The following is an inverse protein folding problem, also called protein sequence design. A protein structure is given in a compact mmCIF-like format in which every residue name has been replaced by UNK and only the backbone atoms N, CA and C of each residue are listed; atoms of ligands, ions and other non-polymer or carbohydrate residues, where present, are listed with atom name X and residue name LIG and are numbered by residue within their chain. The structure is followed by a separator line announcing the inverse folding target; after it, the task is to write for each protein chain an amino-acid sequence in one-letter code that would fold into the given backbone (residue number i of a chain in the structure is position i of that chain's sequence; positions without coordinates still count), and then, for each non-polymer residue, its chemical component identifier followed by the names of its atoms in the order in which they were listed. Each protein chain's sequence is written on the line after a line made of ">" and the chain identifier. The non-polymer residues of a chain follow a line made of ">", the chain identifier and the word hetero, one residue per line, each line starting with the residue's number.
data_IF_091742308601
#
_entry.id   IF_091742308601
#
_cell.length_a   1.000
_cell.length_b   1.000
_cell.length_c   1.000
_cell.angle_alpha   90.00
_cell.angle_beta   90.00
_cell.angle_gamma   90.00
#
_symmetry.space_group_name_H-M   'P 1'
#
loop_
_entity.id
_entity.type
_entity.pdbx_description
1 polymer ?
#
# COMPACT_ATOMS: atom_id res chain seq x y z
N UNK A 1 11.94 7.18 -47.06
CA UNK A 1 13.70 6.98 -46.68
C UNK A 1 13.98 6.02 -45.59
N UNK A 2 14.91 4.90 -45.91
CA UNK A 2 15.04 3.67 -45.64
C UNK A 2 15.92 3.02 -44.52
N UNK A 3 15.18 2.26 -43.83
CA UNK A 3 15.80 0.88 -43.76
C UNK A 3 17.06 0.56 -42.71
N UNK A 4 17.40 -0.51 -41.99
CA UNK A 4 18.27 -1.26 -41.31
C UNK A 4 18.73 -0.92 -40.03
N UNK A 5 18.63 -2.00 -39.24
CA UNK A 5 18.79 -3.48 -39.11
C UNK A 5 19.15 -3.61 -37.64
N UNK A 6 18.92 -4.67 -37.88
CA UNK A 6 19.12 -5.82 -36.19
C UNK A 6 20.70 -5.90 -36.24
N UNK A 7 21.29 -6.36 -35.14
CA UNK A 7 22.59 -6.92 -35.03
C UNK A 7 22.70 -7.56 -33.57
N UNK A 8 22.53 -8.63 -33.64
CA UNK A 8 22.49 -9.82 -32.48
C UNK A 8 24.31 -10.46 -33.01
N UNK A 9 25.14 -9.93 -31.86
CA UNK A 9 26.36 -10.46 -31.46
C UNK A 9 26.18 -11.34 -30.28
N UNK A 10 25.84 -12.60 -30.31
CA UNK A 10 26.78 -13.78 -29.66
C UNK A 10 28.13 -14.00 -29.93
N UNK A 11 28.72 -13.99 -29.00
CA UNK A 11 30.12 -14.68 -28.34
C UNK A 11 29.92 -15.37 -27.67
N UNK A 12 30.19 -17.07 -27.60
CA UNK A 12 30.59 -17.88 -27.21
C UNK A 12 32.14 -17.96 -27.12
N UNK A 13 32.73 -18.32 -26.31
CA UNK A 13 33.97 -18.78 -25.38
C UNK A 13 34.28 -19.25 -24.01
N UNK A 14 35.31 -19.46 -24.13
CA UNK A 14 35.30 -20.88 -23.16
C UNK A 14 35.68 -20.87 -21.24
N UNK A 15 34.89 -21.71 -20.76
CA UNK A 15 35.53 -22.83 -19.75
C UNK A 15 36.87 -22.86 -19.06
N UNK A 16 37.05 -22.53 -17.73
CA UNK A 16 37.56 -23.29 -16.94
C UNK A 16 37.42 -23.34 -15.17
N UNK A 17 36.56 -24.26 -14.77
CA UNK A 17 36.93 -25.17 -13.67
C UNK A 17 37.79 -24.61 -12.95
N UNK A 18 37.87 -24.20 -11.26
CA UNK A 18 38.56 -24.42 -10.32
C UNK A 18 37.77 -24.58 -9.06
N UNK A 19 37.23 -26.01 -8.09
CA UNK A 19 37.04 -25.90 -6.91
C UNK A 19 37.61 -25.31 -5.85
N UNK A 20 37.50 -24.40 -5.09
CA UNK A 20 37.73 -24.30 -3.21
C UNK A 20 36.79 -24.50 -2.47
N UNK A 21 36.96 -25.61 -1.45
CA UNK A 21 35.80 -25.86 -0.05
C UNK A 21 37.35 -25.73 1.17
N UNK A 22 37.21 -26.03 2.23
CA UNK A 22 36.11 -25.32 2.87
C UNK A 22 37.00 -24.65 4.05
N UNK A 23 36.17 -23.18 5.06
CA UNK A 23 36.80 -22.27 5.85
C UNK A 23 35.66 -22.74 7.21
N UNK A 24 36.20 -23.08 8.21
CA UNK A 24 35.06 -23.70 9.22
C UNK A 24 34.71 -22.20 10.00
N UNK A 25 33.49 -22.12 11.03
CA UNK A 25 33.17 -21.74 12.11
C UNK A 25 32.22 -20.53 12.25
N UNK A 26 31.59 -19.81 12.79
CA UNK A 26 31.18 -20.11 14.05
C UNK A 26 29.48 -20.55 13.95
N UNK A 27 28.95 -21.09 14.67
CA UNK A 27 27.76 -20.79 15.13
C UNK A 27 27.73 -20.00 16.71
N UNK A 28 27.56 -18.28 16.30
CA UNK A 28 27.09 -17.88 17.47
C UNK A 28 25.44 -17.40 17.19
N UNK A 29 24.81 -17.18 18.52
CA UNK A 29 23.03 -17.37 18.48
C UNK A 29 23.37 -15.91 19.19
N UNK A 30 21.64 -15.26 18.09
CA UNK A 30 21.25 -14.21 19.01
C UNK A 30 20.05 -14.49 17.74
N UNK A 31 18.68 -14.49 18.89
CA UNK A 31 17.61 -15.20 18.09
C UNK A 31 16.87 -13.52 17.27
N UNK A 32 17.40 -13.22 16.53
CA UNK A 32 16.52 -12.54 15.45
C UNK A 32 15.93 -13.60 14.43
N UNK A 33 14.79 -13.88 14.12
CA UNK A 33 14.40 -15.28 13.26
C UNK A 33 14.08 -14.77 11.94
N UNK A 34 14.10 -13.77 11.85
CA UNK A 34 13.15 -12.68 10.58
C UNK A 34 14.28 -12.85 9.37
N UNK A 35 15.54 -12.47 9.68
CA UNK A 35 15.97 -12.46 8.70
C UNK A 35 16.63 -13.63 7.97
N UNK A 36 16.00 -14.70 8.51
CA UNK A 36 16.68 -16.37 7.63
C UNK A 36 16.07 -15.98 6.11
N UNK A 37 14.99 -15.37 5.75
CA UNK A 37 14.32 -15.87 4.59
C UNK A 37 14.20 -14.62 3.43
N UNK A 38 14.81 -13.72 3.63
CA UNK A 38 15.18 -12.27 2.94
C UNK A 38 15.86 -13.03 1.57
N UNK A 39 15.50 -12.32 0.71
CA UNK A 39 17.01 -12.92 -0.38
C UNK A 39 16.99 -11.64 -1.18
N UNK A 40 18.58 -11.17 -1.42
CA UNK A 40 18.82 -9.67 -1.81
C UNK A 40 19.99 -10.10 -3.16
N UNK A 41 19.43 -9.37 -4.26
CA UNK A 41 20.41 -9.76 -4.93
C UNK A 41 21.17 -7.90 -5.16
N UNK A 42 22.18 -7.37 -5.30
CA UNK A 42 22.84 -6.80 -5.74
C UNK A 42 22.26 -5.47 -4.79
N UNK A 43 22.04 -5.91 -3.64
CA UNK A 43 21.66 -5.21 -2.27
C UNK A 43 20.18 -4.71 -2.48
N UNK A 44 19.49 -5.43 -3.31
CA UNK A 44 18.10 -4.96 -3.71
C UNK A 44 17.16 -6.28 -2.81
N UNK A 45 16.12 -6.32 -1.97
CA UNK A 45 15.24 -7.29 -1.69
C UNK A 45 14.52 -8.14 -2.92
N UNK A 46 15.00 -9.34 -3.03
CA UNK A 46 14.32 -9.62 -4.30
C UNK A 46 13.23 -10.51 -3.84
N UNK A 47 13.07 -11.67 -3.12
CA UNK A 47 11.94 -12.62 -2.54
C UNK A 47 12.25 -12.59 -0.89
N UNK A 48 10.98 -13.13 -0.64
CA UNK A 48 11.12 -13.63 1.01
C UNK A 48 10.05 -14.52 1.39
N UNK A 49 9.84 -15.11 2.75
CA UNK A 49 8.58 -15.90 2.97
C UNK A 49 7.51 -14.46 3.34
N UNK A 50 7.02 -14.63 2.93
CA UNK A 50 5.67 -13.95 3.67
C UNK A 50 5.86 -12.95 5.14
N UNK A 51 6.24 -14.16 5.87
CA UNK A 51 6.43 -13.79 6.98
C UNK A 51 7.70 -12.70 7.19
N UNK A 52 9.05 -12.62 6.69
CA UNK A 52 10.01 -12.44 6.51
C UNK A 52 9.74 -10.83 6.02
N UNK A 53 9.04 -10.83 5.35
CA UNK A 53 8.09 -9.78 4.52
C UNK A 53 7.44 -8.69 5.39
N UNK A 54 6.48 -9.51 5.26
CA UNK A 54 6.01 -8.41 6.98
C UNK A 54 6.89 -7.91 8.07
N UNK A 55 7.65 -8.56 8.53
CA UNK A 55 8.64 -8.32 9.11
C UNK A 55 9.30 -7.03 8.90
N UNK A 56 9.85 -7.41 7.60
CA UNK A 56 10.99 -5.77 6.97
C UNK A 56 10.04 -5.11 6.47
N UNK A 57 8.39 -4.94 6.44
CA UNK A 57 7.85 -3.44 6.25
C UNK A 57 7.85 -2.71 7.85
N UNK A 58 8.04 -3.51 9.24
CA UNK A 58 7.82 -3.00 10.30
C UNK A 58 9.50 -2.76 10.80
N UNK A 59 9.38 -0.75 10.76
CA UNK A 59 10.50 -0.13 11.22
C UNK A 59 11.03 -0.56 12.37
N UNK A 60 12.41 -0.76 12.75
CA UNK A 60 13.20 -0.91 13.74
C UNK A 60 13.79 0.46 14.31
N UNK A 61 14.52 0.00 15.48
CA UNK A 61 15.16 1.30 16.09
C UNK A 61 16.45 1.90 14.41
N UNK A 62 16.97 1.23 13.46
CA UNK A 62 18.17 1.24 13.35
C UNK A 62 17.92 1.10 11.73
N UNK A 63 16.82 0.74 11.29
CA UNK A 63 15.82 0.06 10.24
C UNK A 63 14.63 1.45 10.16
N UNK A 64 14.23 1.80 8.30
CA UNK A 64 12.98 2.08 8.27
C UNK A 64 12.96 1.75 6.80
N UNK A 65 11.96 1.03 6.30
CA UNK A 65 11.67 0.05 4.76
C UNK A 65 12.06 1.45 3.81
N UNK A 66 12.26 1.36 2.64
CA UNK A 66 12.04 2.35 2.01
C UNK A 66 10.37 2.56 1.07
N UNK A 67 10.81 3.85 1.02
CA UNK A 67 8.81 4.01 0.11
C UNK A 67 8.59 3.47 -0.94
N UNK A 68 9.39 2.74 -1.79
CA UNK A 68 9.22 2.06 -3.01
C UNK A 68 8.50 0.20 -2.26
N UNK A 69 9.49 0.16 -1.71
CA UNK A 69 9.05 -0.99 -0.21
C UNK A 69 7.91 -1.09 -0.19
N UNK A 70 7.73 0.18 1.01
CA UNK A 70 6.01 0.34 1.79
C UNK A 70 4.86 -0.11 0.75
N UNK A 71 4.79 1.26 -0.30
CA UNK A 71 4.21 1.23 -1.68
C UNK A 71 3.55 -0.22 -2.08
N UNK A 72 5.00 -0.93 -2.28
CA UNK A 72 4.75 -1.90 -3.21
C UNK A 72 3.99 -3.02 -2.32
N UNK A 73 4.43 -3.66 -1.39
CA UNK A 73 4.38 -4.48 -0.62
C UNK A 73 3.20 -4.43 0.20
N UNK A 74 2.58 -3.49 0.40
CA UNK A 74 1.47 -2.71 1.01
C UNK A 74 0.61 -3.32 -0.36
N UNK A 75 0.68 -2.94 -1.29
CA UNK A 75 0.02 -2.49 -2.42
C UNK A 75 -0.21 -4.63 -2.94
N UNK A 76 0.54 -5.13 -2.78
CA UNK A 76 0.55 -6.67 -3.45
C UNK A 76 0.45 -7.32 -2.09
N UNK A 77 0.23 -7.03 -1.18
CA UNK A 77 -0.12 -8.17 -0.01
C UNK A 77 -1.54 -8.45 0.07
N UNK A 78 -1.82 -7.61 -0.69
CA UNK A 78 -4.13 -8.03 -0.61
C UNK A 78 -4.21 -9.14 -1.39
N UNK A 79 -3.05 -9.82 -2.37
CA UNK A 79 -3.06 -10.66 -2.58
C UNK A 79 -3.44 -12.33 -1.53
N UNK A 80 -2.19 -11.69 -0.98
CA UNK A 80 -1.85 -12.74 0.11
C UNK A 80 -3.12 -13.26 1.59
N UNK A 81 -3.35 -11.84 1.82
CA UNK A 81 -4.01 -11.27 2.91
C UNK A 81 -4.80 -10.02 3.15
N UNK A 82 -5.74 -10.16 3.74
CA UNK A 82 -6.76 -8.45 3.69
C UNK A 82 -6.06 -7.44 4.83
N UNK A 83 -6.18 -6.32 4.43
CA UNK A 83 -5.70 -5.73 5.24
C UNK A 83 -5.32 -5.41 7.07
N UNK A 84 -6.48 -5.78 7.50
CA UNK A 84 -6.83 -5.69 8.70
C UNK A 84 -5.85 -7.05 9.67
N UNK A 85 -5.29 -8.19 8.71
CA UNK A 85 -4.69 -8.95 9.06
C UNK A 85 -3.33 -8.90 9.07
N UNK A 86 -2.97 -7.78 8.30
CA UNK A 86 -1.67 -7.09 8.17
C UNK A 86 -1.33 -6.34 8.83
N UNK A 87 -2.41 -5.89 9.19
CA UNK A 87 -2.59 -4.84 10.54
C UNK A 87 -1.77 -5.52 11.73
N UNK A 88 -3.21 -6.16 12.13
CA UNK A 88 -2.76 -7.22 13.01
C UNK A 88 -1.49 -7.69 13.32
N UNK A 89 -0.61 -8.08 12.55
CA UNK A 89 0.47 -8.85 12.25
C UNK A 89 2.02 -7.60 12.69
N UNK A 90 1.17 -6.26 11.91
CA UNK A 90 2.34 -5.28 12.18
C UNK A 90 2.26 -4.69 13.73
N UNK A 91 0.87 -4.92 14.14
CA UNK A 91 0.44 -4.21 15.65
C UNK A 91 1.50 -5.29 16.43
N UNK A 92 1.65 -6.45 16.36
CA UNK A 92 2.22 -7.61 17.13
C UNK A 92 3.62 -8.00 17.58
N UNK A 93 4.14 -7.37 15.57
CA UNK A 93 5.73 -6.92 15.36
C UNK A 93 5.95 -5.75 16.57
N UNK A 94 5.46 -4.88 16.41
CA UNK A 94 5.30 -3.11 16.84
C UNK A 94 5.85 -3.71 18.71
N UNK A 95 4.47 -4.36 18.95
CA UNK A 95 4.60 -4.88 20.61
C UNK A 95 5.99 -6.02 21.35
N UNK A 96 6.39 -6.85 20.59
CA UNK A 96 7.60 -7.39 20.93
C UNK A 96 8.49 -6.86 20.96
N UNK A 97 9.19 -5.76 19.80
CA UNK A 97 10.16 -5.12 19.67
C UNK A 97 10.20 -4.23 20.55
N UNK A 98 8.62 -3.14 21.07
CA UNK A 98 8.90 -3.05 21.93
C UNK A 98 9.20 -3.03 23.40
N UNK A 99 8.59 -4.43 23.76
CA UNK A 99 8.69 -5.38 24.86
C UNK A 99 10.35 -5.77 25.13
N UNK A 100 11.04 -5.82 24.01
CA UNK A 100 12.50 -5.89 24.18
C UNK A 100 12.98 -4.47 24.39
N UNK A 101 12.60 -3.06 24.13
CA UNK A 101 13.25 -2.36 24.35
C UNK A 101 13.16 -1.79 25.93
N UNK A 102 11.90 -1.70 26.09
CA UNK A 102 11.50 -1.70 27.09
C UNK A 102 12.21 -2.32 28.58
N UNK A 103 12.65 -3.63 28.24
CA UNK A 103 13.33 -4.69 28.81
C UNK A 103 14.60 -3.92 28.62
N UNK A 104 15.31 -3.84 27.87
CA UNK A 104 16.88 -3.42 27.39
C UNK A 104 17.64 -2.39 27.98
N UNK A 105 18.54 -1.96 27.97
CA UNK A 105 19.43 -0.95 27.65
C UNK A 105 19.40 0.76 27.24
N UNK A 106 18.32 -0.17 26.03
CA UNK A 106 18.16 1.29 25.07
C UNK A 106 16.49 2.11 25.19
N UNK A 107 15.67 1.85 26.24
CA UNK A 107 14.47 2.24 26.74
C UNK A 107 14.89 4.08 26.50
N UNK A 108 16.11 4.85 26.05
CA UNK A 108 15.91 5.70 25.15
C UNK A 108 15.36 6.27 24.14
N UNK A 109 15.92 5.03 23.41
CA UNK A 109 15.29 4.95 22.13
C UNK A 109 13.85 4.38 21.25
N UNK A 110 13.19 4.26 22.22
CA UNK A 110 11.48 3.95 22.65
C UNK A 110 10.89 5.26 21.74
N UNK A 111 11.09 6.48 21.96
CA UNK A 111 10.78 7.59 21.87
C UNK A 111 10.92 7.65 19.69
N UNK A 112 12.03 7.52 19.50
CA UNK A 112 12.33 7.52 17.75
C UNK A 112 11.42 5.94 16.81
N UNK A 113 11.41 4.93 17.64
CA UNK A 113 10.80 3.43 17.66
C UNK A 113 9.57 4.48 17.45
N UNK A 114 8.46 4.40 18.25
CA UNK A 114 7.49 5.19 18.25
C UNK A 114 6.68 6.28 17.43
N UNK A 115 7.74 6.97 16.81
CA UNK A 115 7.62 7.70 15.65
C UNK A 115 8.07 7.34 14.06
N UNK A 116 8.43 5.88 14.18
CA UNK A 116 8.80 5.95 12.77
C UNK A 116 7.45 4.32 12.55
N UNK A 117 7.07 4.21 13.46
CA UNK A 117 5.45 3.25 13.61
C UNK A 117 4.00 4.60 13.26
N UNK A 118 4.32 5.62 14.10
CA UNK A 118 3.06 6.56 13.37
C UNK A 118 3.48 6.90 12.06
N UNK A 119 4.82 7.21 11.19
CA UNK A 119 5.10 7.03 9.98
C UNK A 119 4.85 6.42 9.21
N UNK A 120 5.46 4.68 9.53
CA UNK A 120 4.95 4.05 8.55
C UNK A 120 3.18 3.81 8.49
N UNK A 121 2.53 4.25 9.77
CA UNK A 121 0.85 3.81 9.94
C UNK A 121 -0.02 5.04 9.20
N UNK A 122 1.17 5.81 8.91
CA UNK A 122 0.98 7.57 7.80
C UNK A 122 0.76 7.31 6.74
N UNK A 123 2.25 6.78 6.22
CA UNK A 123 2.47 6.25 4.94
C UNK A 123 1.72 5.35 4.02
N UNK A 124 0.85 4.00 5.32
CA UNK A 124 -0.40 3.58 4.41
C UNK A 124 -1.67 4.06 4.42
N UNK A 125 -2.12 4.56 5.45
CA UNK A 125 -3.35 5.42 5.15
C UNK A 125 -3.45 6.75 4.52
N UNK A 126 -2.24 7.26 3.82
CA UNK A 126 -1.78 8.36 2.73
C UNK A 126 -2.09 7.42 1.83
N UNK A 127 -1.25 6.37 1.43
CA UNK A 127 -1.15 5.30 0.24
C UNK A 127 -2.35 4.99 -0.25
N UNK A 128 -3.35 4.05 0.55
CA UNK A 128 -4.41 3.55 0.63
C UNK A 128 -5.38 3.12 1.66
N UNK A 129 -6.15 4.40 1.47
CA UNK A 129 -7.08 4.93 2.51
C UNK A 129 -8.71 3.38 2.61
N UNK A 130 -8.66 3.22 1.68
CA UNK A 130 -10.05 2.29 1.37
C UNK A 130 -9.37 0.99 2.37
N UNK A 131 -8.10 0.57 2.87
CA UNK A 131 -7.97 -0.42 3.76
C UNK A 131 -8.10 -0.16 5.02
N UNK A 132 -9.04 0.95 5.33
CA UNK A 132 -9.49 1.41 6.87
C UNK A 132 -10.68 1.67 6.69
N UNK A 133 -11.51 1.12 5.77
CA UNK A 133 -12.93 1.51 5.35
C UNK A 133 -14.11 0.52 6.12
N UNK A 134 -12.82 -0.69 6.33
CA UNK A 134 -13.51 -2.09 7.23
C UNK A 134 -13.20 -1.69 8.82
N UNK A 135 -14.17 -1.97 10.32
CA UNK A 135 -14.22 -1.32 11.13
C UNK A 135 -13.01 -1.98 11.73
N UNK A 136 -12.71 -4.21 11.49
CA UNK A 136 -11.24 -4.30 12.19
C UNK A 136 -10.31 -3.30 12.00
N UNK A 137 -9.90 -3.11 11.01
CA UNK A 137 -8.88 -2.57 10.27
C UNK A 137 -9.01 -0.75 11.37
N UNK A 138 -9.84 -0.50 11.10
CA UNK A 138 -9.75 0.79 12.10
C UNK A 138 -9.20 0.60 13.70
N UNK A 139 -10.08 -0.54 13.71
CA UNK A 139 -10.06 -1.04 15.44
C UNK A 139 -8.47 -1.66 15.56
N UNK A 140 -7.84 -1.93 14.34
CA UNK A 140 -6.08 -2.36 14.81
C UNK A 140 -5.31 -1.26 14.52
N UNK A 141 -5.90 -0.43 13.45
CA UNK A 141 -4.95 1.10 13.81
C UNK A 141 -5.09 1.57 15.09
N UNK A 142 -6.10 1.70 15.57
CA UNK A 142 -6.43 2.42 16.81
C UNK A 142 -5.86 2.03 17.86
N UNK A 143 -5.68 0.28 17.72
CA UNK A 143 -5.39 -0.60 19.30
C UNK A 143 -3.20 -0.15 18.88
N UNK A 144 -2.63 0.15 17.49
CA UNK A 144 -1.06 0.04 17.51
C UNK A 144 -1.01 1.51 17.83
N UNK A 145 -1.75 2.90 17.26
CA UNK A 145 -1.95 4.13 17.66
C UNK A 145 -1.66 4.24 19.52
N UNK A 146 -2.91 3.98 19.42
CA UNK A 146 -2.73 3.70 21.35
C UNK A 146 -1.42 3.13 22.12
N UNK A 147 -0.70 1.65 21.62
CA UNK A 147 0.55 1.37 21.88
C UNK A 147 1.51 2.60 22.29
N UNK A 148 1.71 2.78 21.04
CA UNK A 148 2.56 3.41 20.85
C UNK A 148 3.06 5.32 21.74
N UNK A 149 1.05 5.82 21.44
CA UNK A 149 0.89 6.86 22.23
C UNK A 149 1.97 7.10 24.26
N UNK A 150 1.32 5.89 24.66
CA UNK A 150 2.61 5.31 26.25
C UNK A 150 3.81 5.82 26.00
N UNK A 151 4.39 6.31 25.41
CA UNK A 151 5.81 6.27 25.21
C UNK A 151 6.10 8.37 25.23
N UNK A 152 5.24 8.27 25.10
CA UNK A 152 5.36 10.35 24.97
C UNK A 152 4.50 10.79 26.15
N UNK A 153 5.58 11.21 27.10
CA UNK A 153 5.45 11.35 28.30
C UNK A 153 5.63 13.52 28.33
N UNK A 154 6.55 14.47 27.75
CA UNK A 154 6.74 15.39 28.18
C UNK A 154 6.20 16.27 26.55
N UNK A 155 5.86 16.16 25.43
CA UNK A 155 5.08 17.08 24.45
C UNK A 155 4.10 16.57 23.61
N UNK A 156 3.75 15.39 23.65
CA UNK A 156 2.48 14.94 23.07
C UNK A 156 2.54 14.92 21.51
N UNK A 157 4.13 15.25 20.93
CA UNK A 157 4.13 15.36 19.25
C UNK A 157 3.39 14.04 18.55
N UNK A 158 3.73 12.28 19.55
CA UNK A 158 3.28 11.59 18.83
C UNK A 158 2.02 11.30 18.67
N UNK A 159 1.41 11.72 20.16
CA UNK A 159 -0.26 12.10 20.08
C UNK A 159 -1.25 12.76 18.76
N UNK A 160 -0.48 14.31 18.58
CA UNK A 160 -0.81 15.04 17.69
C UNK A 160 -0.51 14.13 16.44
N UNK A 161 0.58 13.91 16.28
CA UNK A 161 0.43 13.05 14.67
C UNK A 161 -0.18 12.08 14.44
N UNK A 162 -0.22 11.63 15.40
CA UNK A 162 -2.04 10.12 15.51
C UNK A 162 -3.29 10.55 15.43
N UNK A 163 -3.35 11.86 16.32
CA UNK A 163 -4.61 12.31 16.14
C UNK A 163 -5.08 13.17 14.49
N UNK A 164 -3.73 13.70 13.73
CA UNK A 164 -4.25 14.24 12.50
C UNK A 164 -3.77 13.36 11.71
N UNK A 165 -3.78 11.87 12.33
CA UNK A 165 -3.58 11.07 10.88
C UNK A 165 -4.91 10.38 10.54
N UNK A 166 -5.39 9.76 11.67
CA UNK A 166 -6.68 9.28 11.72
C UNK A 166 -7.77 10.56 11.56
N UNK A 167 -7.94 11.75 11.81
CA UNK A 167 -8.35 13.06 11.34
C UNK A 167 -8.53 12.54 9.75
N UNK A 168 -7.71 12.81 9.02
CA UNK A 168 -7.14 12.91 7.80
C UNK A 168 -7.71 12.06 7.12
N UNK A 169 -7.29 10.60 7.82
CA UNK A 169 -7.99 9.43 6.84
C UNK A 169 -9.90 9.45 7.26
N UNK A 170 -10.20 9.44 7.93
CA UNK A 170 -11.46 9.60 8.81
C UNK A 170 -12.35 10.48 6.94
N UNK A 171 -11.47 11.95 7.22
CA UNK A 171 -11.89 13.20 6.62
C UNK A 171 -12.16 12.42 4.81
N UNK A 172 -10.39 11.67 4.31
CA UNK A 172 -10.16 11.15 3.36
C UNK A 172 -11.75 10.03 2.96
N UNK A 173 -11.62 9.62 3.95
CA UNK A 173 -12.96 8.32 3.89
C UNK A 173 -14.23 8.64 3.39
N UNK A 174 -14.47 9.67 4.33
CA UNK A 174 -16.28 10.80 3.99
C UNK A 174 -16.40 11.70 2.82
N UNK A 175 -15.28 11.71 2.57
CA UNK A 175 -15.43 12.69 1.01
C UNK A 175 -15.19 11.59 0.12
N UNK A 176 -14.70 10.58 -0.15
CA UNK A 176 -15.28 9.35 -1.03
C UNK A 176 -15.92 8.75 -0.88
N UNK A 177 -16.79 8.69 0.52
CA UNK A 177 -18.03 7.94 0.48
C UNK A 177 -19.66 8.85 -0.55
N UNK A 178 -19.09 10.23 -0.26
CA UNK A 178 -20.12 11.40 -0.68
C UNK A 178 -19.78 11.15 -2.28
N UNK A 179 -18.64 11.41 -2.72
CA UNK A 179 -18.80 11.21 -4.18
C UNK A 179 -19.12 9.79 -4.94
N UNK A 180 -19.52 9.07 -4.19
CA UNK A 180 -19.63 7.58 -4.65
C UNK A 180 -21.16 7.52 -4.21
N UNK A 181 -21.51 7.83 -3.36
CA UNK A 181 -23.34 8.61 -3.29
C UNK A 181 -23.62 9.21 -4.51
N UNK A 182 -22.99 10.47 -5.08
CA UNK A 182 -23.48 11.35 -6.04
C UNK A 182 -22.96 10.72 -7.31
N UNK A 183 -22.58 9.53 -7.42
CA UNK A 183 -22.27 9.05 -8.78
C UNK A 183 -23.44 7.89 -8.72
N UNK A 184 -23.77 7.30 -7.92
CA UNK A 184 -25.22 6.70 -7.72
C UNK A 184 -26.28 7.06 -8.41
N UNK A 185 -26.54 8.09 -7.59
CA UNK A 185 -27.94 9.00 -8.20
C UNK A 185 -27.61 9.58 -9.55
N UNK A 186 -26.50 9.99 -9.36
CA UNK A 186 -26.44 10.50 -11.55
C UNK A 186 -26.70 9.05 -12.31
N UNK A 187 -26.09 7.72 -11.82
CA UNK A 187 -26.05 6.30 -12.61
C UNK A 187 -27.50 5.87 -12.54
N UNK A 188 -28.30 6.41 -12.02
CA UNK A 188 -29.95 5.74 -11.96
C UNK A 188 -30.50 5.98 -13.48
N UNK A 189 -31.13 5.03 -13.67
CA UNK A 189 -31.45 4.86 -15.12
C UNK A 189 -32.14 6.13 -15.72
N UNK A 190 -32.18 6.63 -17.03
CA UNK A 190 -32.96 7.60 -17.08
C UNK A 190 -33.90 6.44 -18.40
N UNK A 191 -33.92 4.85 -17.95
CA UNK A 191 -34.54 4.37 -18.18
C UNK A 191 -36.05 3.67 -17.16
N UNK A 192 -37.18 4.66 -17.41
CA UNK A 192 -38.28 4.20 -16.82
C UNK A 192 -39.39 5.32 -17.48
N UNK A 193 -39.69 5.48 -18.55
CA UNK A 193 -40.35 6.15 -19.41
C UNK A 193 -40.99 5.79 -20.78
N UNK A 194 -41.58 4.09 -20.45
CA UNK A 194 -42.07 3.32 -21.45
C UNK A 194 -43.67 3.97 -21.51
N UNK A 195 -44.30 3.88 -22.63
CA UNK A 195 -45.13 4.72 -22.97
C UNK A 195 -46.76 4.33 -22.87
N UNK A 196 -47.35 5.23 -21.25
CA UNK A 196 -48.85 4.75 -21.06
C UNK A 196 -49.17 6.41 -21.37
N UNK A 197 -49.79 6.79 -23.01
CA UNK A 197 -50.88 7.47 -22.95
C UNK A 197 -50.81 9.52 -22.80
N UNK A 198 -50.26 9.63 -23.94
CA UNK A 198 -51.00 10.97 -24.06
C UNK A 198 -50.74 12.61 -23.09
N UNK A 199 -49.01 13.24 -22.99
CA UNK A 199 -49.50 14.29 -23.10
C UNK A 199 -47.83 15.22 -23.04
N UNK A 200 -48.58 15.93 -24.35
CA UNK A 200 -47.14 17.12 -24.67
C UNK A 200 -46.01 16.79 -24.85
N UNK A 201 -44.98 17.83 -25.65
CA UNK A 201 -43.71 17.33 -26.23
C UNK A 201 -42.86 18.02 -25.20
N UNK A 202 -42.00 17.89 -23.97
CA UNK A 202 -40.71 18.82 -23.57
C UNK A 202 -39.67 18.76 -24.60
N UNK A 203 -38.93 20.18 -25.13
CA UNK A 203 -37.92 20.57 -25.87
C UNK A 203 -37.07 18.90 -26.43
N UNK A 204 -37.18 18.87 -28.03
CA UNK A 204 -36.19 17.83 -28.15
C UNK A 204 -34.41 17.35 -27.75
N UNK A 205 -34.06 16.66 -27.11
CA UNK A 205 -32.91 16.50 -26.90
C UNK A 205 -32.36 15.42 -27.71
N UNK A 206 -31.93 15.58 -29.03
CA UNK A 206 -31.80 15.25 -30.23
C UNK A 206 -30.79 13.69 -30.05
N UNK A 207 -30.99 12.64 -29.76
CA UNK A 207 -29.78 11.42 -30.16
C UNK A 207 -29.08 11.47 -31.15
N UNK A 208 -27.83 11.41 -30.88
CA UNK A 208 -27.01 11.31 -31.77
C UNK A 208 -27.29 10.32 -33.48
N UNK A 209 -27.81 9.46 -33.05
CA UNK A 209 -28.50 8.04 -34.04
C UNK A 209 -29.65 9.30 -34.51
N UNK A 210 -30.60 10.27 -33.69
CA UNK A 210 -31.29 10.99 -34.39
C UNK A 210 -30.89 12.21 -35.21
N UNK A 211 -29.52 12.70 -35.74
CA UNK A 211 -28.66 13.59 -35.83
C UNK A 211 -28.09 13.04 -37.63
N UNK A 212 -27.66 11.45 -37.25
CA UNK A 212 -27.37 11.10 -38.10
C UNK A 212 -27.38 9.63 -38.00
N UNK A 213 -27.87 9.22 -38.98
CA UNK A 213 -27.62 7.16 -38.86
C UNK A 213 -27.11 6.55 -39.17
N UNK A 214 -25.83 7.43 -40.43
CA UNK A 214 -24.68 6.69 -40.45
C UNK A 214 -23.67 7.22 -40.01
N UNK A 215 -22.60 6.23 -39.18
CA UNK A 215 -21.21 7.28 -38.04
C UNK A 215 -20.73 7.76 -39.45
N UNK A 216 -20.42 7.18 -39.67
CA UNK A 216 -18.95 7.13 -41.09
C UNK A 216 -19.16 8.61 -41.84
N UNK A 217 -20.37 9.05 -42.33
CA UNK A 217 -20.77 10.60 -42.30
C UNK A 217 -20.51 11.15 -41.70
N UNK A 218 -20.97 11.31 -40.22
CA UNK A 218 -20.64 11.95 -38.53
C UNK A 218 -19.20 12.20 -38.73
N UNK A 219 -18.33 11.45 -38.47
CA UNK A 219 -16.95 11.38 -38.70
C UNK A 219 -16.57 12.58 -39.93
N UNK A 220 -16.59 12.70 -40.95
CA UNK A 220 -16.48 13.16 -41.57
C UNK A 220 -16.55 14.41 -41.80
N UNK A 221 -17.79 15.06 -40.77
CA UNK A 221 -17.99 16.79 -40.63
C UNK A 221 -17.18 17.16 -39.55
N UNK A 222 -16.38 16.77 -38.92
CA UNK A 222 -15.67 16.82 -38.08
C UNK A 222 -13.92 16.69 -38.07
N UNK A 223 -14.04 17.16 -39.33
CA UNK A 223 -12.54 17.67 -40.03
C UNK A 223 -12.62 18.67 -41.03
#
# INVERSE_FOLDING_TARGET
>A
MPQTSVVFSGTLGPNCNRPVQPGMGERGGGASSGSKDLIFQDGRLTSGSLEALMEHLVPTVDYYPDRTYIFTFLLSSRVFMPPHDLLARVGQICLEQRQQLEAGPEKAKLKSFSTKIVQLLKEWTEAFPYDFQDEKAMAELKAIAHRVTQCDEENGTVKKAITQMIQSLLLSLAARSQLQELREKLRSPVVDKGPVLKAKPPAAQKDILGVCSDPLVLAQQLT
#
